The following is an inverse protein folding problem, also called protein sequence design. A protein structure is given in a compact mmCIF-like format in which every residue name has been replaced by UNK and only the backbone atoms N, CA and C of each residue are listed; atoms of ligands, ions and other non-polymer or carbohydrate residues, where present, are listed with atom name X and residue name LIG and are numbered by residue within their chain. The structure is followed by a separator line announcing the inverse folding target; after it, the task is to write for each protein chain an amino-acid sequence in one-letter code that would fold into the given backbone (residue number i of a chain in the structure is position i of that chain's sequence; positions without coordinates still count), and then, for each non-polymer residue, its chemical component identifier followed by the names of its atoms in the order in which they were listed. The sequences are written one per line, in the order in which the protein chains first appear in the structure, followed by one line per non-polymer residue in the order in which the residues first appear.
data_IF_214119100949
#
_entry.id   IF_214119100949
#
_cell.length_a   1.000
_cell.length_b   1.000
_cell.length_c   1.000
_cell.angle_alpha   90.00
_cell.angle_beta   90.00
_cell.angle_gamma   90.00
#
_symmetry.space_group_name_H-M   'P 1'
#
loop_
_entity.id
_entity.type
_entity.pdbx_description
1 polymer ?
#
# COMPACT_ATOMS: atom_id res chain seq x y z
N UNK A 1 -18.11 -60.90 -23.27
CA UNK A 1 -18.31 -59.91 -22.23
C UNK A 1 -17.79 -60.02 -20.77
N UNK A 2 -16.84 -58.69 -20.34
CA UNK A 2 -16.89 -58.40 -19.11
C UNK A 2 -15.29 -57.55 -19.12
N UNK A 3 -16.54 -56.32 -19.18
CA UNK A 3 -15.12 -54.92 -18.64
C UNK A 3 -15.24 -54.72 -17.27
N UNK A 4 -13.70 -54.90 -17.59
CA UNK A 4 -13.17 -54.10 -16.02
C UNK A 4 -13.40 -52.91 -16.07
N UNK A 5 -13.97 -52.03 -14.92
CA UNK A 5 -13.92 -50.64 -14.98
C UNK A 5 -13.32 -50.38 -13.32
N UNK A 6 -12.02 -49.50 -14.11
CA UNK A 6 -11.23 -49.10 -12.83
C UNK A 6 -11.91 -47.69 -12.12
N UNK A 7 -12.74 -47.89 -10.94
CA UNK A 7 -13.48 -46.26 -10.23
C UNK A 7 -11.80 -45.78 -9.85
N UNK A 8 -11.60 -44.59 -10.15
CA UNK A 8 -10.81 -43.62 -9.70
C UNK A 8 -11.01 -42.74 -8.61
N UNK A 9 -10.81 -42.87 -7.69
CA UNK A 9 -11.07 -42.02 -6.56
C UNK A 9 -10.24 -40.74 -6.40
N UNK A 10 -11.01 -39.52 -6.78
CA UNK A 10 -10.27 -38.55 -6.99
C UNK A 10 -10.40 -38.28 -5.25
N UNK A 11 -9.19 -38.14 -4.77
CA UNK A 11 -9.17 -37.20 -3.31
C UNK A 11 -9.58 -35.69 -3.38
N UNK A 12 -10.28 -35.48 -3.54
CA UNK A 12 -10.59 -33.72 -3.04
C UNK A 12 -9.41 -33.30 -1.79
N UNK A 13 -8.69 -32.70 -2.44
CA UNK A 13 -7.32 -32.07 -1.37
C UNK A 13 -8.40 -30.82 -0.88
N UNK A 14 -9.17 -30.72 0.02
CA UNK A 14 -9.20 -29.37 0.27
C UNK A 14 -8.47 -28.38 0.46
N UNK A 15 -8.68 -26.99 0.35
CA UNK A 15 -7.76 -25.78 0.18
C UNK A 15 -7.83 -25.72 1.69
N UNK A 16 -6.53 -24.87 2.39
CA UNK A 16 -6.67 -24.31 3.38
C UNK A 16 -7.53 -23.52 3.70
N UNK A 17 -8.50 -23.91 4.97
CA UNK A 17 -9.02 -22.51 5.27
C UNK A 17 -8.73 -21.61 6.05
N UNK A 18 -8.52 -20.43 5.40
CA UNK A 18 -8.16 -19.17 5.90
C UNK A 18 -8.78 -18.61 7.20
N UNK A 19 -7.90 -19.12 8.41
CA UNK A 19 -8.51 -18.04 9.63
C UNK A 19 -8.95 -16.74 9.65
N UNK A 20 -10.09 -16.05 9.53
CA UNK A 20 -10.08 -14.71 10.23
C UNK A 20 -9.97 -14.45 11.62
N UNK A 21 -8.95 -13.24 11.70
CA UNK A 21 -8.68 -12.88 13.17
C UNK A 21 -9.03 -11.41 13.41
N UNK A 22 -10.34 -11.07 14.51
CA UNK A 22 -10.00 -9.48 14.38
C UNK A 22 -10.16 -9.30 16.40
N UNK A 23 -9.57 -8.31 16.11
CA UNK A 23 -9.69 -7.93 17.52
C UNK A 23 -11.03 -6.83 17.49
N UNK A 24 -11.72 -7.11 18.64
CA UNK A 24 -13.24 -6.36 19.30
C UNK A 24 -12.71 -6.01 20.41
N UNK A 25 -12.16 -5.45 20.84
CA UNK A 25 -11.55 -4.49 22.40
C UNK A 25 -10.83 -5.15 23.05
N UNK A 26 -10.56 -4.54 24.13
CA UNK A 26 -9.49 -4.86 25.30
C UNK A 26 -10.31 -5.13 26.07
N UNK A 27 -9.38 -5.84 27.34
CA UNK A 27 -10.17 -5.82 29.15
C UNK A 27 -9.00 -5.80 29.40
N UNK A 28 -8.50 -4.84 30.23
CA UNK A 28 -7.37 -4.46 30.42
C UNK A 28 -6.13 -4.92 29.69
N UNK A 29 -4.98 -5.68 29.80
CA UNK A 29 -4.03 -6.32 29.16
C UNK A 29 -4.39 -7.49 28.37
N UNK A 30 -5.71 -7.96 28.13
CA UNK A 30 -6.45 -9.09 27.25
C UNK A 30 -6.90 -8.66 26.45
N UNK A 31 -6.62 -9.40 25.00
CA UNK A 31 -7.12 -8.91 23.90
C UNK A 31 -8.38 -9.74 23.56
N UNK A 32 -9.63 -9.13 23.38
CA UNK A 32 -10.81 -9.52 22.95
C UNK A 32 -10.88 -10.20 21.56
N UNK A 33 -10.65 -11.70 20.96
CA UNK A 33 -10.22 -12.31 19.74
C UNK A 33 -11.67 -12.32 19.03
N UNK A 34 -12.07 -12.41 17.52
CA UNK A 34 -12.43 -13.45 17.02
C UNK A 34 -11.79 -14.03 15.82
N UNK A 35 -11.90 -15.08 16.08
CA UNK A 35 -11.17 -16.24 15.02
C UNK A 35 -12.69 -16.88 14.34
N UNK A 36 -12.59 -16.82 13.03
CA UNK A 36 -13.96 -17.37 12.23
C UNK A 36 -15.09 -16.88 12.33
N UNK A 37 -15.35 -15.98 12.72
CA UNK A 37 -16.69 -15.52 13.27
C UNK A 37 -17.06 -16.24 14.75
N UNK A 38 -16.29 -16.88 15.48
CA UNK A 38 -16.40 -16.95 16.90
C UNK A 38 -16.88 -16.12 18.08
N UNK A 39 -17.15 -16.02 19.08
CA UNK A 39 -17.95 -15.64 20.24
C UNK A 39 -16.41 -14.91 20.41
N UNK A 40 -16.52 -13.27 21.23
CA UNK A 40 -15.27 -12.89 21.76
C UNK A 40 -14.59 -13.39 23.06
N UNK A 41 -13.51 -13.68 22.18
CA UNK A 41 -12.76 -14.71 23.70
C UNK A 41 -11.35 -14.03 24.14
N UNK A 42 -11.24 -13.40 25.60
CA UNK A 42 -10.26 -12.50 26.23
C UNK A 42 -9.17 -13.95 26.14
N UNK A 43 -8.37 -13.25 25.49
CA UNK A 43 -6.40 -13.93 25.42
C UNK A 43 -5.81 -13.19 25.91
N UNK A 44 -4.93 -13.45 26.69
CA UNK A 44 -3.99 -12.97 27.38
C UNK A 44 -2.75 -13.11 26.93
N UNK A 45 -1.83 -11.81 27.04
CA UNK A 45 -0.41 -12.00 26.62
C UNK A 45 0.21 -13.49 26.64
N UNK A 46 0.88 -14.19 25.45
CA UNK A 46 1.28 -15.50 26.04
C UNK A 46 0.16 -17.03 25.31
N UNK A 47 -0.80 -16.13 25.32
CA UNK A 47 -2.11 -17.33 25.70
C UNK A 47 -2.73 -17.47 23.79
N UNK A 48 -2.77 -18.60 23.69
CA UNK A 48 -3.09 -19.20 22.00
C UNK A 48 -4.69 -19.81 22.46
N UNK A 49 -5.25 -18.83 21.21
CA UNK A 49 -6.75 -19.44 21.00
C UNK A 49 -7.32 -20.15 19.28
N UNK A 50 -7.66 -20.90 18.95
CA UNK A 50 -7.69 -21.52 17.49
C UNK A 50 -6.89 -21.15 16.66
N UNK A 51 -5.25 -21.55 17.23
CA UNK A 51 -4.36 -21.25 16.17
C UNK A 51 -3.55 -19.79 16.40
N UNK A 52 -4.47 -19.04 17.15
CA UNK A 52 -3.82 -17.43 17.01
C UNK A 52 -3.34 -17.48 18.68
N UNK A 53 -1.92 -17.18 18.38
CA UNK A 53 -1.51 -16.75 19.90
C UNK A 53 -0.90 -15.21 20.02
N UNK A 54 -1.32 -14.72 21.37
CA UNK A 54 -1.26 -13.43 21.95
C UNK A 54 0.20 -13.36 21.83
N UNK A 55 0.83 -12.61 21.18
CA UNK A 55 2.41 -12.08 21.59
C UNK A 55 2.48 -10.87 22.28
N UNK A 56 1.85 -9.66 22.37
CA UNK A 56 1.51 -8.97 22.95
C UNK A 56 0.10 -7.61 23.14
N UNK A 57 0.43 -6.99 24.44
CA UNK A 57 -0.92 -5.71 23.92
C UNK A 57 -0.66 -4.53 24.29
N UNK A 58 -1.01 -3.67 23.45
CA UNK A 58 -0.39 -2.44 24.23
C UNK A 58 -1.69 -1.73 23.87
N UNK A 59 -2.35 -0.91 24.77
CA UNK A 59 -3.46 -0.13 24.54
C UNK A 59 -4.29 -0.50 23.49
N UNK A 60 -4.86 0.29 22.42
CA UNK A 60 -6.03 -0.21 21.67
C UNK A 60 -5.25 -1.49 20.72
N UNK A 61 -4.35 -2.11 20.70
CA UNK A 61 -3.20 -3.01 19.96
C UNK A 61 -2.91 -4.06 20.46
N UNK A 62 -3.27 -5.09 19.68
CA UNK A 62 -2.65 -6.65 19.75
C UNK A 62 -1.78 -7.09 18.98
N UNK A 63 -0.50 -7.58 19.50
CA UNK A 63 0.29 -7.96 18.38
C UNK A 63 -0.13 -9.93 18.64
N UNK A 64 -0.54 -10.04 17.60
CA UNK A 64 -0.56 -11.84 17.48
C UNK A 64 0.06 -12.66 16.78
N UNK A 65 0.27 -14.00 16.89
CA UNK A 65 1.08 -15.03 16.10
C UNK A 65 0.15 -16.09 15.33
N UNK A 66 0.08 -16.06 14.28
CA UNK A 66 -1.01 -17.12 13.51
C UNK A 66 -0.42 -17.76 12.49
N UNK A 67 0.12 -19.56 12.62
CA UNK A 67 0.26 -20.29 11.15
C UNK A 67 2.44 -19.67 11.65
N UNK A 68 3.11 -19.10 12.44
CA UNK A 68 4.13 -18.38 12.56
C UNK A 68 4.51 -17.19 12.18
N UNK A 69 3.22 -16.45 11.93
CA UNK A 69 3.27 -14.66 10.74
C UNK A 69 2.64 -14.09 12.49
N UNK A 70 3.12 -13.04 12.94
CA UNK A 70 3.17 -11.91 13.39
C UNK A 70 1.97 -10.76 12.47
N UNK A 71 0.78 -10.82 13.00
CA UNK A 71 0.54 -9.69 12.52
C UNK A 71 -0.26 -8.27 13.79
N UNK A 72 -0.12 -7.47 13.41
CA UNK A 72 -0.64 -6.38 14.37
C UNK A 72 -2.59 -5.67 14.38
N UNK A 73 -3.27 -5.87 15.16
CA UNK A 73 -4.84 -6.01 15.35
C UNK A 73 -4.76 -4.44 16.01
N UNK A 74 -5.72 -3.90 15.40
CA UNK A 74 -6.29 -2.98 16.16
C UNK A 74 -7.87 -2.88 16.55
N UNK A 75 -8.88 -2.34 17.51
CA UNK A 75 -9.90 -2.23 18.04
C UNK A 75 -10.73 -1.78 16.82
N UNK A 76 -11.38 -2.31 16.11
CA UNK A 76 -12.77 -1.66 14.99
C UNK A 76 -11.73 -2.02 13.82
N UNK A 77 -10.95 -2.31 13.71
CA UNK A 77 -10.38 -2.81 12.12
C UNK A 77 -10.87 -3.85 11.53
N UNK A 78 -11.24 -4.00 10.27
CA UNK A 78 -11.76 -4.79 9.39
C UNK A 78 -10.97 -6.65 9.95
N UNK A 79 -11.89 -7.38 9.39
CA UNK A 79 -10.85 -8.39 10.14
C UNK A 79 -9.85 -8.83 9.04
N UNK A 80 -8.93 -9.14 9.84
CA UNK A 80 -7.08 -9.51 9.22
C UNK A 80 -7.49 -10.99 8.53
N UNK A 81 -7.46 -11.19 7.45
CA UNK A 81 -7.37 -12.73 7.15
C UNK A 81 -5.82 -13.20 6.97
N UNK A 82 -5.80 -14.03 7.65
CA UNK A 82 -4.55 -15.12 7.58
C UNK A 82 -4.19 -15.84 6.18
N UNK A 83 -4.19 -15.01 5.35
CA UNK A 83 -4.05 -15.71 3.92
C UNK A 83 -3.19 -14.66 2.86
N UNK A 84 -4.24 -13.77 2.69
CA UNK A 84 -3.24 -13.17 2.10
C UNK A 84 -1.69 -12.81 2.88
N UNK A 85 -1.21 -12.52 1.61
CA UNK A 85 0.40 -12.20 2.28
C UNK A 85 -0.05 -10.74 3.70
N UNK A 86 0.51 -10.85 4.57
CA UNK A 86 0.56 -9.64 5.09
C UNK A 86 1.32 -8.53 4.18
N UNK A 87 0.84 -7.99 3.62
CA UNK A 87 1.56 -6.86 2.55
C UNK A 87 2.51 -6.24 3.20
N UNK A 88 4.07 -6.09 3.19
CA UNK A 88 5.04 -5.41 4.37
C UNK A 88 4.24 -4.16 4.86
N UNK A 89 4.64 -3.53 5.94
CA UNK A 89 4.36 -2.06 6.46
C UNK A 89 5.04 -1.40 4.80
N UNK A 90 4.29 -0.92 4.53
CA UNK A 90 5.06 -0.11 3.36
C UNK A 90 5.14 -0.71 1.82
N UNK A 91 4.15 -1.79 1.57
CA UNK A 91 3.71 -2.35 0.94
C UNK A 91 2.14 -2.43 -0.14
N UNK A 92 1.49 -1.44 0.45
CA UNK A 92 -0.08 -1.58 -0.49
C UNK A 92 -0.58 0.22 -0.17
N UNK A 93 -0.64 0.79 -1.08
CA UNK A 93 -1.34 2.20 -1.12
C UNK A 93 -2.79 1.72 -1.39
N UNK A 94 -3.36 2.38 -0.90
CA UNK A 94 -4.99 2.55 -1.14
C UNK A 94 -5.32 3.81 -1.55
N UNK A 95 -5.34 4.16 -3.02
CA UNK A 95 -6.21 5.55 -3.23
C UNK A 95 -7.89 5.66 -3.78
N UNK A 96 -8.44 6.64 -3.04
CA UNK A 96 -9.37 6.79 -3.07
C UNK A 96 -9.57 7.84 -4.66
N UNK A 97 -10.25 7.83 -5.24
CA UNK A 97 -10.93 9.00 -6.40
C UNK A 97 -11.21 10.28 -5.59
N UNK A 98 -10.92 11.29 -5.92
CA UNK A 98 -11.81 12.60 -5.52
C UNK A 98 -12.59 12.87 -6.11
N UNK A 99 -12.98 14.60 -6.28
CA UNK A 99 -14.18 14.92 -7.35
C UNK A 99 -13.77 15.03 -8.50
N UNK A 100 -14.14 14.65 -9.33
CA UNK A 100 -13.84 14.51 -10.92
C UNK A 100 -12.44 13.52 -11.52
N UNK A 101 -12.74 12.48 -10.34
CA UNK A 101 -12.47 11.08 -10.92
C UNK A 101 -10.82 11.02 -10.86
N UNK A 102 -9.77 11.64 -10.19
CA UNK A 102 -8.86 12.00 -10.50
C UNK A 102 -8.68 11.28 -8.87
N UNK A 103 -7.02 10.72 -9.06
CA UNK A 103 -6.52 10.36 -7.27
C UNK A 103 -5.75 11.27 -6.91
N UNK A 104 -6.17 12.02 -6.16
CA UNK A 104 -5.15 12.47 -5.31
C UNK A 104 -4.38 11.74 -3.89
N UNK A 105 -3.46 12.37 -3.74
CA UNK A 105 -2.82 12.15 -2.68
C UNK A 105 -1.91 12.98 -1.87
N UNK A 106 -2.41 13.14 -0.60
CA UNK A 106 -0.94 13.67 0.37
C UNK A 106 0.40 12.34 0.64
N UNK A 107 1.72 13.19 0.31
CA UNK A 107 2.68 12.74 0.89
C UNK A 107 3.94 13.49 1.25
N UNK A 108 5.48 12.99 0.46
CA UNK A 108 6.30 14.02 1.23
C UNK A 108 7.13 13.38 0.34
N UNK A 109 7.69 14.62 -0.27
CA UNK A 109 9.32 14.82 -0.84
C UNK A 109 10.33 14.79 -0.14
N UNK A 110 11.37 14.48 -0.40
CA UNK A 110 12.90 14.51 0.56
C UNK A 110 12.13 15.36 1.84
N UNK A 111 11.17 14.65 2.66
CA UNK A 111 10.86 15.10 3.85
C UNK A 111 9.66 16.03 4.00
N UNK A 112 9.51 16.97 2.70
CA UNK A 112 8.85 18.25 2.32
C UNK A 112 7.21 17.60 2.03
N UNK A 113 6.07 18.08 2.82
CA UNK A 113 5.06 17.85 2.19
C UNK A 113 4.48 18.30 0.79
N UNK A 114 3.80 16.90 0.17
CA UNK A 114 3.78 17.68 -1.27
C UNK A 114 2.12 16.75 -1.50
N UNK A 115 1.47 17.31 -2.27
CA UNK A 115 -0.01 16.48 -2.90
C UNK A 115 -0.07 15.89 -4.32
N UNK A 116 0.17 14.74 -4.63
CA UNK A 116 0.33 14.39 -5.80
C UNK A 116 -1.13 14.04 -6.13
N UNK A 117 -1.13 14.38 -7.51
CA UNK A 117 -2.30 13.75 -8.95
C UNK A 117 -1.59 12.61 -9.27
N UNK A 118 -1.88 11.70 -9.43
CA UNK A 118 -1.78 10.38 -10.21
C UNK A 118 -1.84 10.32 -11.61
N UNK A 119 -0.97 10.42 -11.95
CA UNK A 119 -0.99 10.54 -13.68
C UNK A 119 0.04 9.13 -14.45
N UNK A 120 -0.63 8.62 -14.50
CA UNK A 120 0.00 6.84 -15.35
C UNK A 120 0.50 6.97 -16.95
N UNK A 121 0.16 8.30 -17.22
CA UNK A 121 0.22 8.45 -18.74
C UNK A 121 1.95 9.65 -18.59
N UNK A 122 2.34 10.00 -17.30
CA UNK A 122 3.70 10.51 -17.00
C UNK A 122 4.92 9.66 -16.92
N UNK A 123 5.72 9.75 -17.53
CA UNK A 123 7.11 9.13 -17.69
C UNK A 123 7.83 8.84 -15.89
N UNK A 124 7.91 10.29 -15.48
CA UNK A 124 8.30 10.79 -13.94
C UNK A 124 7.81 11.15 -13.57
N UNK A 125 8.04 11.54 -12.51
CA UNK A 125 7.32 13.00 -11.29
C UNK A 125 7.43 13.95 -11.75
N UNK A 126 6.15 14.50 -11.84
CA UNK A 126 6.43 15.85 -12.93
C UNK A 126 5.91 16.82 -12.19
N UNK A 127 6.76 18.39 -11.56
CA UNK A 127 6.65 19.18 -11.07
C UNK A 127 6.80 20.71 -11.68
N UNK A 128 5.60 21.49 -11.51
CA UNK A 128 6.10 22.85 -11.48
C UNK A 128 7.61 23.40 -10.55
N UNK A 129 7.90 24.42 -11.28
CA UNK A 129 9.27 25.31 -10.72
C UNK A 129 9.03 25.81 -9.40
N UNK A 130 7.64 25.97 -9.43
CA UNK A 130 7.49 26.89 -8.03
C UNK A 130 7.35 25.44 -6.61
N UNK A 131 7.06 24.33 -7.32
CA UNK A 131 6.94 23.17 -6.15
C UNK A 131 8.54 23.01 -5.54
N UNK A 132 8.98 22.83 -6.90
CA UNK A 132 10.41 22.43 -6.70
C UNK A 132 11.14 23.42 -5.56
N UNK A 133 11.18 24.83 -5.86
CA UNK A 133 11.60 26.04 -5.13
C UNK A 133 10.69 25.87 -3.83
N UNK A 134 9.54 25.50 -3.66
CA UNK A 134 8.85 25.06 -2.24
C UNK A 134 9.70 24.37 -1.18
N UNK A 135 9.59 22.72 -1.79
CA UNK A 135 10.36 21.73 -1.45
C UNK A 135 12.24 22.06 -1.57
N UNK A 136 12.57 22.90 -2.04
CA UNK A 136 14.15 22.93 -1.92
C UNK A 136 14.85 22.05 -2.69
N UNK A 137 14.39 21.90 -3.84
CA UNK A 137 14.62 21.29 -4.58
C UNK A 137 16.32 22.08 -5.69
N UNK A 138 16.90 22.38 -5.44
CA UNK A 138 17.92 22.27 -6.65
C UNK A 138 17.90 21.70 -8.05
N UNK A 139 16.83 22.59 -8.92
CA UNK A 139 16.39 21.84 -10.25
C UNK A 139 17.13 22.16 -10.95
N UNK A 140 18.02 23.70 -10.79
CA UNK A 140 18.61 24.41 -11.68
C UNK A 140 20.00 23.63 -12.19
N UNK A 141 20.54 22.75 -10.82
CA UNK A 141 21.96 21.94 -10.76
C UNK A 141 21.50 20.66 -11.92
N UNK A 142 20.25 20.48 -12.13
CA UNK A 142 19.66 19.40 -13.06
C UNK A 142 20.22 19.44 -14.46
N UNK A 143 19.96 17.90 -15.27
CA UNK A 143 20.06 17.95 -16.62
C UNK A 143 18.73 19.01 -17.21
N UNK A 144 19.41 19.60 -17.62
CA UNK A 144 18.27 20.03 -18.73
C UNK A 144 17.69 19.40 -19.93
N UNK A 145 16.25 19.56 -19.81
CA UNK A 145 15.62 18.54 -21.08
C UNK A 145 14.37 18.95 -21.73
N UNK A 146 14.13 18.69 -23.06
CA UNK A 146 12.64 18.89 -23.51
C UNK A 146 12.34 18.07 -23.24
N UNK A 147 10.13 17.96 -22.77
CA UNK A 147 9.30 17.49 -22.38
C UNK A 147 8.06 17.67 -23.31
N UNK A 148 7.58 16.66 -23.53
CA UNK A 148 6.22 16.34 -24.33
C UNK A 148 5.04 16.54 -23.38
N UNK A 149 4.32 17.34 -23.05
CA UNK A 149 3.22 17.38 -22.27
C UNK A 149 1.84 17.63 -23.04
N UNK A 150 0.81 17.97 -22.45
CA UNK A 150 -0.69 17.77 -23.09
C UNK A 150 -0.59 19.19 -23.91
N UNK A 151 0.49 19.97 -23.84
CA UNK A 151 -0.02 21.57 -24.06
C UNK A 151 1.10 21.22 -24.98
N UNK A 152 2.01 20.24 -25.13
CA UNK A 152 2.61 20.24 -26.42
C UNK A 152 4.05 20.34 -25.67
N UNK A 153 5.18 20.74 -26.42
CA UNK A 153 6.97 20.76 -25.96
C UNK A 153 6.97 21.77 -24.78
N UNK A 154 7.50 21.44 -24.00
CA UNK A 154 8.16 22.36 -22.75
C UNK A 154 9.79 22.19 -22.34
N UNK A 155 10.01 23.05 -21.75
CA UNK A 155 11.71 22.71 -21.29
C UNK A 155 11.27 22.67 -20.05
N UNK A 156 12.45 21.79 -19.37
CA UNK A 156 12.30 21.54 -17.98
C UNK A 156 13.93 20.76 -17.11
N UNK A 157 13.89 20.96 -15.96
CA UNK A 157 15.13 20.00 -15.37
C UNK A 157 14.85 18.66 -15.14
N UNK A 158 15.50 17.83 -15.46
CA UNK A 158 15.99 16.43 -15.15
C UNK A 158 16.08 15.89 -13.63
N UNK A 159 16.10 15.72 -12.47
CA UNK A 159 16.65 15.72 -11.26
C UNK A 159 16.19 14.11 -10.73
N UNK A 160 16.89 13.84 -9.74
CA UNK A 160 16.41 12.40 -8.44
C UNK A 160 16.58 13.24 -7.46
N UNK A 161 15.11 12.49 -6.83
CA UNK A 161 14.27 13.09 -5.41
C UNK A 161 15.17 12.17 -4.77
N UNK A 162 15.59 12.09 -3.49
CA UNK A 162 16.41 11.06 -2.44
C UNK A 162 15.21 10.44 -2.28
N UNK A 163 13.99 11.12 -1.74
CA UNK A 163 13.29 10.13 -1.69
C UNK A 163 11.52 10.64 -1.48
N UNK A 164 10.53 9.89 -1.98
CA UNK A 164 9.45 10.21 -2.37
C UNK A 164 8.54 9.00 -1.34
N UNK A 165 7.76 9.54 -0.41
CA UNK A 165 6.60 8.86 0.52
C UNK A 165 5.44 9.21 0.40
N UNK A 166 4.28 7.66 -0.01
CA UNK A 166 3.15 8.50 -0.12
C UNK A 166 2.68 6.81 0.96
N UNK A 167 1.43 8.00 1.96
CA UNK A 167 1.63 7.17 3.19
C UNK A 167 2.64 6.39 4.01
N UNK A 168 2.63 5.14 3.91
CA UNK A 168 3.59 4.07 4.86
C UNK A 168 4.84 4.02 3.66
N UNK A 169 4.29 3.91 2.26
CA UNK A 169 5.80 3.20 1.53
C UNK A 169 6.51 4.52 0.89
N UNK A 170 7.95 4.57 1.01
CA UNK A 170 8.75 4.72 0.91
C UNK A 170 9.49 4.70 -0.77
N UNK A 171 9.74 5.28 -1.48
CA UNK A 171 10.44 5.21 -2.77
C UNK A 171 11.67 6.02 -2.79
N UNK A 172 12.79 5.24 -2.87
CA UNK A 172 14.33 6.23 -2.96
C UNK A 172 14.58 6.49 -4.49
N UNK A 173 15.84 7.28 -4.65
CA UNK A 173 16.18 7.42 -6.02
C UNK A 173 15.27 7.24 -6.98
N UNK A 174 14.29 8.61 -6.82
CA UNK A 174 13.37 8.82 -7.71
C UNK A 174 13.26 9.62 -9.33
N UNK A 175 13.44 9.26 -9.91
CA UNK A 175 13.43 10.44 -11.34
C UNK A 175 12.51 11.02 -11.37
N UNK A 176 12.36 12.70 -11.36
CA UNK A 176 11.77 13.36 -11.70
C UNK A 176 11.74 14.56 -12.58
N UNK A 177 10.78 15.16 -13.47
CA UNK A 177 11.31 16.59 -13.96
C UNK A 177 10.71 17.87 -13.41
N UNK A 178 11.29 18.44 -13.46
CA UNK A 178 10.90 20.00 -13.09
C UNK A 178 10.55 21.08 -15.07
N UNK A 179 9.23 21.63 -14.60
CA UNK A 179 8.65 22.20 -15.63
C UNK A 179 9.03 23.66 -15.48
N UNK A 180 9.69 23.84 -16.76
CA UNK A 180 9.14 25.45 -16.50
C UNK A 180 7.71 26.25 -16.65
N UNK A 181 6.51 25.43 -17.17
CA UNK A 181 5.67 25.71 -17.24
C UNK A 181 4.99 25.90 -15.90
N UNK A 182 4.26 26.41 -15.47
CA UNK A 182 3.06 26.35 -14.39
C UNK A 182 2.13 24.81 -14.34
N UNK A 183 2.37 24.63 -13.53
CA UNK A 183 1.85 23.18 -13.23
C UNK A 183 1.01 23.00 -11.85
N UNK A 184 -0.79 22.92 -12.11
CA UNK A 184 -1.60 22.63 -11.16
C UNK A 184 -1.33 21.74 -10.12
N UNK A 185 -0.94 20.93 -10.36
CA UNK A 185 -0.58 19.86 -9.55
C UNK A 185 1.10 18.99 -9.88
N UNK A 186 1.59 18.36 -8.52
CA UNK A 186 3.03 17.35 -8.54
C UNK A 186 2.33 16.02 -9.25
N UNK A 187 2.69 15.74 -10.13
CA UNK A 187 2.22 14.13 -10.99
C UNK A 187 2.92 13.53 -10.51
N UNK A 188 2.29 12.38 -9.60
CA UNK A 188 2.91 10.61 -9.45
C UNK A 188 2.69 10.04 -10.91
N UNK A 189 4.14 10.11 -11.37
CA UNK A 189 4.30 9.01 -12.44
C UNK A 189 5.09 7.83 -13.03
N UNK A 190 5.21 7.03 -13.54
CA UNK A 190 5.81 6.06 -13.41
C UNK A 190 6.96 5.73 -12.79
N UNK A 191 8.32 6.57 -12.56
CA UNK A 191 9.15 6.24 -12.43
C UNK A 191 8.97 6.43 -10.44
N UNK A 192 7.88 6.45 -10.40
CA UNK A 192 7.42 5.93 -9.15
C UNK A 192 5.86 4.73 -9.07
N UNK A 193 5.51 5.07 -10.22
CA UNK A 193 4.62 3.76 -10.06
C UNK A 193 4.45 2.67 -10.22
N UNK A 194 5.52 2.61 -11.50
CA UNK A 194 6.55 1.38 -12.03
C UNK A 194 7.08 0.10 -10.46
N UNK A 195 7.16 0.83 -9.42
CA UNK A 195 7.74 0.02 -8.49
C UNK A 195 6.35 -0.72 -8.15
N UNK A 196 5.19 -0.45 -8.24
CA UNK A 196 3.72 -1.59 -7.85
C UNK A 196 3.10 -1.82 -8.80
N UNK A 197 2.34 -2.92 -8.67
CA UNK A 197 1.25 -3.70 -9.17
C UNK A 197 0.60 -2.82 -9.01
N UNK A 198 -0.67 -2.23 -10.12
CA UNK A 198 -1.74 -1.81 -9.66
C UNK A 198 -3.07 -2.19 -10.30
N UNK A 199 -3.85 -1.61 -9.00
CA UNK A 199 -5.45 -2.33 -9.66
C UNK A 199 -6.32 -1.42 -9.26
N UNK A 200 -6.96 -0.97 -10.28
CA UNK A 200 -8.03 0.04 -10.11
C UNK A 200 -9.62 -0.77 -9.89
N UNK A 201 -10.48 -0.75 -8.99
CA UNK A 201 -11.71 -1.57 -8.72
C UNK A 201 -12.32 -0.11 -8.22
N UNK A 202 -13.23 0.21 -9.43
CA UNK A 202 -14.19 1.51 -9.11
C UNK A 202 -13.62 3.03 -9.03
N UNK A 203 -13.86 3.14 -7.86
CA UNK A 203 -13.55 4.72 -7.33
C UNK A 203 -12.00 4.22 -6.31
N UNK A 204 -11.21 3.13 -6.11
CA UNK A 204 -10.09 2.32 -5.70
C UNK A 204 -9.35 2.77 -6.66
N UNK A 205 -7.69 2.88 -6.29
CA UNK A 205 -6.90 2.13 -6.53
C UNK A 205 -6.46 1.68 -5.67
N UNK A 206 -5.46 0.76 -5.72
CA UNK A 206 -4.41 -0.24 -5.24
C UNK A 206 -3.15 -0.18 -5.55
N UNK A 207 -2.20 0.14 -4.95
CA UNK A 207 -0.81 -0.16 -5.47
C UNK A 207 -0.24 -0.91 -4.72
N UNK A 208 0.45 -2.30 -5.07
CA UNK A 208 0.84 -3.46 -4.37
C UNK A 208 2.40 -3.13 -4.27
N UNK A 209 3.37 -2.72 -3.64
CA UNK A 209 4.68 -3.26 -3.88
C UNK A 209 5.23 -4.53 -4.63
N UNK A 210 5.88 -4.28 -5.44
CA UNK A 210 6.73 -5.48 -6.35
C UNK A 210 7.90 -5.93 -5.83
N UNK A 211 8.44 -5.84 -5.75
CA UNK A 211 9.60 -6.16 -4.46
C UNK A 211 10.35 -5.16 -3.78
#
# INVERSE_FOLDING_TARGET
MRTFALVAALACAAAPAWAQVALQGMMGNRALLIVDGSPPKPVAPGETHRGVKVVSTAGDQAVVEVDGRRLTLRVGEAPASVGGAAAPQGAKIVLTAGSGGHFLTEGRINDKAAYFMVDTGATSIGMGAADAERLGIDYKGGQPVRMGTANGMTLGWRVTLSSVRIRDVEVRDVEAVVSQASMPYILLGNSFLNRFQMRRENDQMVLERRY
#
